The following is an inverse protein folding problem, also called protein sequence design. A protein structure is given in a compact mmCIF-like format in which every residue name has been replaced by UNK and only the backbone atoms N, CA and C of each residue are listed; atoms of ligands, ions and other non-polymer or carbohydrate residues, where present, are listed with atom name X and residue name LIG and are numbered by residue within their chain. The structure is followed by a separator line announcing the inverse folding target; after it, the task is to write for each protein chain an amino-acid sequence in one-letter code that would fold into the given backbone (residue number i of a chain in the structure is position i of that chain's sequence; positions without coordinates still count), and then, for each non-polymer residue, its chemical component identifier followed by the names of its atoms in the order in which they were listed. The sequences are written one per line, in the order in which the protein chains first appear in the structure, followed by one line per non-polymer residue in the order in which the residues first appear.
data_IF_237297968193
#
_entry.id   IF_237297968193
#
_cell.length_a   1.000
_cell.length_b   1.000
_cell.length_c   1.000
_cell.angle_alpha   90.00
_cell.angle_beta   90.00
_cell.angle_gamma   90.00
#
_symmetry.space_group_name_H-M   'P 1'
#
loop_
_entity.id
_entity.type
_entity.pdbx_description
1 polymer ?
#
# COMPACT_ATOMS: atom_id res chain seq x y z
N UNK A 1 -7.15 8.10 -18.90
CA UNK A 1 -7.94 8.70 -19.01
C UNK A 1 -8.87 8.54 -17.40
N UNK A 2 -8.73 9.74 -16.61
CA UNK A 2 -10.12 9.32 -15.44
C UNK A 2 -11.63 8.41 -16.46
N UNK A 3 -11.98 8.54 -17.52
CA UNK A 3 -12.90 8.05 -17.33
C UNK A 3 -12.85 6.44 -17.93
N UNK A 4 -11.19 5.79 -18.51
CA UNK A 4 -10.91 4.13 -18.80
C UNK A 4 -10.80 3.70 -17.38
N UNK A 5 -10.59 4.06 -15.90
CA UNK A 5 -10.30 2.99 -15.52
C UNK A 5 -9.03 2.49 -15.09
N UNK A 6 -7.74 3.20 -15.52
CA UNK A 6 -6.51 2.48 -15.70
C UNK A 6 -5.65 3.27 -14.96
N UNK A 7 -5.92 3.75 -13.73
CA UNK A 7 -6.13 3.91 -12.42
C UNK A 7 -4.57 4.81 -12.27
N UNK A 8 -4.01 5.86 -13.07
CA UNK A 8 -2.85 6.42 -12.50
C UNK A 8 -3.30 7.50 -11.87
N UNK A 9 -2.94 7.30 -11.02
CA UNK A 9 -3.79 8.73 -9.74
C UNK A 9 -2.56 10.08 -9.90
N UNK A 10 -1.46 10.02 -10.42
CA UNK A 10 -0.86 11.03 -11.10
C UNK A 10 -1.50 12.15 -12.07
N UNK A 11 -2.37 10.90 -13.11
CA UNK A 11 -2.59 12.06 -14.40
C UNK A 11 -4.23 12.35 -13.86
N UNK A 12 -4.41 12.55 -12.09
CA UNK A 12 -5.03 13.25 -11.59
C UNK A 12 -4.68 14.66 -11.32
N UNK A 13 -3.30 14.92 -10.89
CA UNK A 13 -2.36 16.23 -10.88
C UNK A 13 -2.39 17.19 -11.83
N UNK A 14 -2.59 18.25 -11.67
CA UNK A 14 -2.45 18.93 -12.84
C UNK A 14 -1.01 19.38 -13.16
N UNK A 15 -0.53 19.56 -13.95
CA UNK A 15 1.31 20.11 -14.01
C UNK A 15 1.34 21.08 -12.98
N UNK A 16 0.43 22.14 -13.24
CA UNK A 16 1.01 22.95 -11.93
C UNK A 16 1.31 22.49 -10.80
N UNK A 17 0.84 21.74 -10.19
CA UNK A 17 0.33 20.96 -8.83
C UNK A 17 1.86 20.79 -7.96
N UNK A 18 2.53 20.15 -9.15
CA UNK A 18 4.65 19.92 -9.06
C UNK A 18 5.15 21.07 -8.77
N UNK A 19 4.63 22.49 -9.32
CA UNK A 19 5.42 23.70 -8.75
C UNK A 19 5.33 24.70 -7.62
N UNK A 20 3.78 24.43 -7.00
CA UNK A 20 3.41 25.06 -5.58
C UNK A 20 3.53 24.29 -4.81
N UNK A 21 4.44 25.26 -3.63
CA UNK A 21 5.17 24.53 -2.36
C UNK A 21 3.55 23.71 -1.32
N UNK A 22 2.41 24.36 -1.73
CA UNK A 22 1.35 23.74 -1.14
C UNK A 22 0.14 24.05 -2.67
N UNK A 23 -0.62 23.43 -2.66
CA UNK A 23 -1.66 23.30 -3.67
C UNK A 23 -2.89 22.90 -2.83
N UNK A 24 -4.13 23.25 -3.45
CA UNK A 24 -5.60 22.99 -2.78
C UNK A 24 -6.24 22.07 -4.50
N UNK A 25 -6.19 20.80 -4.29
CA UNK A 25 -7.12 20.43 -5.46
C UNK A 25 -8.65 20.70 -5.63
N UNK A 26 -9.26 21.11 -4.95
CA UNK A 26 -10.64 21.71 -4.54
C UNK A 26 -11.81 21.33 -5.61
N UNK A 27 -11.79 19.90 -5.98
CA UNK A 27 -12.81 19.05 -6.62
C UNK A 27 -13.72 18.51 -5.82
N UNK A 28 -13.93 18.54 -4.65
CA UNK A 28 -14.69 17.65 -3.69
C UNK A 28 -14.94 18.18 -2.80
N UNK A 29 -16.24 17.71 -2.26
CA UNK A 29 -16.40 18.46 -0.47
C UNK A 29 -15.52 18.19 0.75
N UNK A 30 -14.80 17.19 0.01
CA UNK A 30 -13.55 17.11 0.91
C UNK A 30 -12.25 17.96 -0.01
N UNK A 31 -11.78 18.18 1.24
CA UNK A 31 -10.94 19.54 0.52
C UNK A 31 -9.24 18.46 0.23
N UNK A 32 -8.69 18.46 -0.51
CA UNK A 32 -7.74 17.48 -0.77
C UNK A 32 -6.26 18.66 -1.08
N UNK A 33 -5.58 18.58 0.34
CA UNK A 33 -4.41 19.40 -0.22
C UNK A 33 -2.72 18.72 -0.36
N UNK A 34 -2.40 19.57 -1.47
CA UNK A 34 -0.76 18.55 -1.92
C UNK A 34 0.29 19.50 -1.02
N UNK A 35 1.22 18.97 -0.80
CA UNK A 35 2.35 19.97 -0.01
C UNK A 35 3.34 19.17 -0.48
N UNK A 36 4.67 20.04 -1.49
CA UNK A 36 5.74 19.90 -1.79
C UNK A 36 6.51 20.50 -1.76
N UNK A 37 6.92 20.80 0.32
CA UNK A 37 8.13 21.63 0.89
C UNK A 37 7.95 20.86 2.05
N UNK A 38 9.51 20.15 1.97
CA UNK A 38 10.10 19.56 2.85
C UNK A 38 9.99 19.72 4.28
N UNK A 39 9.97 20.77 4.84
CA UNK A 39 9.73 21.20 6.42
C UNK A 39 8.17 21.37 6.42
N UNK A 40 7.26 21.41 5.71
CA UNK A 40 5.58 21.41 5.50
C UNK A 40 5.74 19.99 5.79
N UNK A 41 5.82 18.91 5.02
CA UNK A 41 5.49 17.29 5.13
C UNK A 41 6.45 17.01 6.25
N UNK A 42 7.73 17.34 6.50
CA UNK A 42 8.10 16.66 7.71
C UNK A 42 6.93 17.13 9.73
N UNK A 43 7.00 18.43 9.45
CA UNK A 43 5.42 19.10 10.40
C UNK A 43 4.57 17.92 10.73
N UNK A 44 3.66 18.00 9.40
CA UNK A 44 2.43 16.74 9.22
C UNK A 44 2.46 15.82 9.69
N UNK A 45 3.78 15.16 8.87
CA UNK A 45 3.65 13.81 9.57
C UNK A 45 4.73 13.45 10.95
N UNK A 46 5.59 14.33 11.55
CA UNK A 46 5.63 14.17 12.72
C UNK A 46 4.62 14.85 13.88
N UNK A 47 3.33 15.54 13.60
CA UNK A 47 2.14 15.84 13.78
C UNK A 47 2.15 15.51 15.53
N UNK A 48 2.91 16.68 16.00
CA UNK A 48 3.28 16.21 17.77
C UNK A 48 1.97 16.78 18.54
N UNK A 49 0.86 17.64 17.77
CA UNK A 49 -0.74 17.97 18.77
C UNK A 49 -1.52 17.20 17.71
N UNK A 50 -1.13 15.77 17.11
CA UNK A 50 -2.59 15.00 16.46
C UNK A 50 -3.99 15.96 16.01
N UNK A 51 -2.85 17.25 14.88
CA UNK A 51 -3.86 18.07 13.85
C UNK A 51 -4.24 17.56 12.80
N UNK A 52 -3.46 16.19 12.18
CA UNK A 52 -3.61 15.17 11.03
C UNK A 52 -3.73 14.14 11.30
N UNK A 53 -5.51 13.91 11.05
CA UNK A 53 -5.82 12.25 11.53
C UNK A 53 -5.50 11.69 9.83
N UNK A 54 -5.79 10.22 9.93
CA UNK A 54 -5.65 9.70 9.04
C UNK A 54 -7.06 9.93 8.46
N UNK A 55 -6.67 10.21 7.18
CA UNK A 55 -7.93 9.74 6.15
C UNK A 55 -8.95 8.63 6.12
N UNK A 56 -10.01 8.97 6.76
CA UNK A 56 -11.45 8.36 6.71
C UNK A 56 -11.50 7.69 5.26
N UNK A 57 -11.02 8.02 4.71
CA UNK A 57 -11.36 7.26 3.05
C UNK A 57 -9.95 6.16 3.14
N UNK A 58 -8.72 6.71 3.49
CA UNK A 58 -7.86 5.68 3.17
C UNK A 58 -8.22 4.50 4.41
N UNK A 59 -8.31 4.92 5.42
CA UNK A 59 -8.52 4.31 6.75
C UNK A 59 -9.67 3.06 6.10
N UNK A 60 -11.06 3.35 5.23
CA UNK A 60 -12.11 2.51 5.22
C UNK A 60 -11.61 1.67 3.65
N UNK A 61 -10.65 2.15 2.94
CA UNK A 61 -10.45 1.54 2.00
C UNK A 61 -9.52 0.39 2.25
N UNK A 62 -8.70 0.49 3.13
CA UNK A 62 -7.52 -0.11 3.59
C UNK A 62 -7.96 -1.51 5.07
N UNK A 63 -8.69 -1.37 5.86
CA UNK A 63 -9.14 -2.13 6.95
C UNK A 63 -9.40 -3.20 6.94
N UNK A 64 -10.57 -3.20 5.77
CA UNK A 64 -11.09 -4.76 5.52
C UNK A 64 -9.60 -5.97 5.25
N UNK A 65 -8.40 -4.87 4.64
CA UNK A 65 -7.59 -6.35 3.97
C UNK A 65 -6.31 -6.35 5.53
N UNK A 66 -6.24 -5.10 6.15
CA UNK A 66 -5.35 -4.82 7.40
C UNK A 66 -6.37 -5.18 8.73
N UNK A 67 -7.04 -5.00 8.67
CA UNK A 67 -7.83 -4.68 9.69
C UNK A 67 -7.12 -3.66 11.06
N UNK A 68 -7.43 -3.60 12.64
CA UNK A 68 -7.14 -2.31 12.98
C UNK A 68 -5.54 -2.86 13.25
N UNK A 69 -4.66 -2.50 12.22
CA UNK A 69 -3.52 -2.60 11.96
C UNK A 69 -3.31 -1.00 12.65
N UNK A 70 -1.68 -0.80 12.57
CA UNK A 70 -0.99 0.59 12.51
C UNK A 70 -1.00 1.40 11.67
N UNK A 71 -1.24 1.01 10.66
CA UNK A 71 -1.72 1.82 9.20
C UNK A 71 -3.28 2.49 9.20
N UNK A 72 -4.45 1.40 9.90
CA UNK A 72 -5.80 2.09 10.45
C UNK A 72 -6.31 2.52 11.19
N UNK A 73 -5.35 2.62 12.55
CA UNK A 73 -5.32 2.83 14.35
C UNK A 73 -4.85 4.46 14.32
N UNK A 74 -5.60 5.27 15.39
CA UNK A 74 -5.02 6.43 15.51
C UNK A 74 -4.99 6.60 16.99
N UNK A 75 -4.33 7.56 17.81
CA UNK A 75 -4.41 8.26 19.12
C UNK A 75 -3.42 7.07 19.76
N UNK A 76 -3.97 6.94 21.29
CA UNK A 76 -2.98 5.99 21.98
C UNK A 76 -3.26 4.54 21.61
N UNK A 77 -4.11 3.62 20.67
CA UNK A 77 -3.73 2.79 20.39
C UNK A 77 -2.24 2.46 19.15
N UNK A 78 -2.64 3.78 18.29
CA UNK A 78 -1.15 3.68 17.33
C UNK A 78 -0.05 3.74 17.91
N UNK A 79 0.17 4.36 19.15
CA UNK A 79 1.27 4.71 19.88
C UNK A 79 1.68 3.31 20.61
N UNK A 80 0.79 2.48 20.80
CA UNK A 80 0.97 1.33 21.57
C UNK A 80 1.57 0.36 20.64
N UNK A 81 0.77 0.23 19.20
CA UNK A 81 1.15 -0.41 18.42
C UNK A 81 2.54 -0.25 17.67
N UNK A 82 2.77 1.18 17.18
CA UNK A 82 4.13 1.82 17.07
C UNK A 82 5.34 1.52 18.20
N UNK A 83 4.95 1.86 19.23
CA UNK A 83 5.82 1.31 20.35
C UNK A 83 6.65 0.00 20.17
N UNK A 84 5.82 -1.30 20.06
CA UNK A 84 5.47 -2.34 19.64
C UNK A 84 6.69 -2.72 18.68
N UNK A 85 6.49 -2.08 17.15
CA UNK A 85 6.81 -2.11 15.93
C UNK A 85 8.47 -1.34 16.00
N UNK A 86 8.44 0.00 17.14
CA UNK A 86 10.14 0.29 16.46
C UNK A 86 11.28 -0.81 16.71
N UNK A 87 11.19 -1.81 17.74
CA UNK A 87 12.30 -2.03 18.04
C UNK A 87 13.02 -3.25 16.81
N UNK A 88 12.02 -3.41 15.83
CA UNK A 88 11.87 -4.40 14.93
C UNK A 88 13.08 -3.54 13.98
N UNK A 89 12.66 -2.36 13.51
CA UNK A 89 13.46 -1.70 12.61
C UNK A 89 14.70 -0.94 12.83
N UNK A 90 15.44 -1.37 14.10
CA UNK A 90 16.64 -1.64 14.81
C UNK A 90 17.96 -1.87 13.80
N UNK A 91 19.11 -1.36 13.48
CA UNK A 91 20.52 -1.26 12.93
C UNK A 91 20.35 -2.87 12.46
N UNK A 92 20.64 -3.58 14.05
CA UNK A 92 20.74 -4.78 14.45
C UNK A 92 19.66 -5.60 13.64
N UNK A 93 18.48 -5.89 13.30
CA UNK A 93 17.70 -6.68 13.17
C UNK A 93 17.59 -6.54 11.38
N UNK A 94 17.68 -5.06 10.99
CA UNK A 94 17.84 -4.66 9.66
C UNK A 94 19.03 -5.31 8.82
N UNK A 95 20.39 -5.52 9.42
CA UNK A 95 21.58 -6.45 9.33
C UNK A 95 21.16 -7.93 8.98
N UNK A 96 20.96 -8.46 10.12
CA UNK A 96 20.46 -10.07 10.25
C UNK A 96 19.25 -10.25 9.22
N UNK A 97 18.12 -9.31 8.70
CA UNK A 97 17.54 -9.40 7.90
C UNK A 97 17.97 -9.60 6.38
N UNK A 98 18.92 -8.86 6.43
CA UNK A 98 19.77 -8.77 4.97
C UNK A 98 19.72 -9.94 4.61
N UNK A 99 20.34 -11.46 5.33
CA UNK A 99 20.82 -12.45 4.47
C UNK A 99 19.58 -12.88 4.42
N UNK A 100 18.15 -13.15 4.80
CA UNK A 100 17.10 -13.33 4.50
C UNK A 100 16.83 -12.94 3.08
N UNK A 101 16.85 -11.62 2.98
CA UNK A 101 16.59 -11.21 1.56
C UNK A 101 17.69 -11.85 0.82
N UNK A 102 18.32 -11.76 0.93
CA UNK A 102 19.58 -12.15 -0.28
C UNK A 102 19.44 -13.20 -0.63
N UNK A 103 19.05 -14.75 0.06
CA UNK A 103 18.89 -15.86 0.06
C UNK A 103 17.44 -16.42 -0.72
N UNK A 104 16.59 -14.99 -0.37
CA UNK A 104 15.31 -15.06 -1.56
C UNK A 104 15.27 -14.54 -2.63
N UNK A 105 16.18 -13.55 -3.16
CA UNK A 105 17.00 -13.27 -3.94
C UNK A 105 17.75 -13.84 -5.24
N UNK A 106 18.80 -14.80 -4.27
CA UNK A 106 19.23 -15.96 -4.83
C UNK A 106 17.94 -17.20 -5.48
N UNK A 107 16.95 -17.81 -4.73
CA UNK A 107 16.24 -18.44 -4.95
C UNK A 107 15.79 -18.35 -6.18
N UNK A 108 15.13 -17.20 -5.93
CA UNK A 108 14.39 -16.03 -7.34
C UNK A 108 15.32 -16.24 -8.46
N UNK A 109 16.45 -16.00 -8.63
CA UNK A 109 17.30 -15.98 -9.55
C UNK A 109 17.47 -17.17 -10.59
N UNK A 110 17.71 -18.03 -9.52
CA UNK A 110 17.28 -20.03 -10.01
C UNK A 110 16.37 -19.90 -10.75
N UNK A 111 15.43 -19.54 -10.28
CA UNK A 111 13.59 -19.77 -10.73
C UNK A 111 13.92 -18.85 -12.32
N UNK A 112 13.98 -17.80 -12.54
CA UNK A 112 14.06 -17.25 -13.57
C UNK A 112 15.24 -17.93 -14.33
N UNK A 113 16.56 -18.07 -14.07
CA UNK A 113 17.73 -18.94 -14.85
C UNK A 113 16.77 -20.08 -15.50
N UNK A 114 16.02 -20.88 -14.45
CA UNK A 114 15.28 -21.62 -15.12
C UNK A 114 14.39 -21.77 -16.99
N UNK A 115 13.47 -20.46 -16.18
CA UNK A 115 12.36 -20.25 -17.21
C UNK A 115 12.91 -19.37 -18.39
N UNK A 116 14.66 -18.87 -18.39
CA UNK A 116 14.89 -18.23 -19.23
C UNK A 116 15.35 -19.21 -20.04
N UNK A 117 16.04 -20.73 -19.73
CA UNK A 117 16.10 -21.91 -20.58
C UNK A 117 15.34 -22.55 -21.06
N UNK A 118 13.97 -22.16 -20.90
CA UNK A 118 12.99 -23.21 -21.25
C UNK A 118 12.37 -22.06 -22.45
N UNK A 119 12.50 -20.89 -22.28
CA UNK A 119 12.07 -19.76 -23.59
C UNK A 119 10.62 -19.57 -22.80
N UNK A 120 10.22 -19.90 -21.42
CA UNK A 120 8.71 -19.71 -21.37
C UNK A 120 8.68 -18.19 -20.56
N UNK A 121 7.53 -17.49 -21.31
CA UNK A 121 7.08 -16.19 -21.02
C UNK A 121 6.56 -16.50 -19.70
N UNK A 122 6.77 -15.02 -19.42
CA UNK A 122 6.53 -14.97 -17.27
C UNK A 122 5.93 -13.55 -17.29
N UNK A 123 5.19 -13.31 -16.27
CA UNK A 123 5.18 -11.38 -16.15
C UNK A 123 5.91 -11.21 -15.15
N UNK A 124 6.58 -10.01 -15.36
CA UNK A 124 7.74 -9.40 -14.35
C UNK A 124 7.04 -8.48 -13.30
N UNK A 125 5.84 -8.14 -13.55
CA UNK A 125 5.38 -7.65 -12.40
C UNK A 125 4.84 -8.87 -11.49
N UNK A 126 4.28 -10.10 -11.89
CA UNK A 126 4.59 -11.29 -10.60
C UNK A 126 5.62 -11.69 -10.39
N UNK A 127 6.02 -11.83 -11.21
CA UNK A 127 7.82 -12.11 -10.58
C UNK A 127 7.99 -11.46 -9.41
N UNK A 128 8.16 -10.16 -9.80
CA UNK A 128 8.72 -9.11 -8.46
C UNK A 128 7.51 -9.17 -7.52
N UNK A 129 6.43 -9.30 -7.47
CA UNK A 129 5.76 -9.39 -6.45
C UNK A 129 5.47 -10.63 -5.33
N UNK A 130 6.17 -11.81 -6.01
CA UNK A 130 6.57 -12.91 -5.49
C UNK A 130 7.94 -12.92 -4.91
N UNK A 131 8.89 -12.21 -5.47
CA UNK A 131 10.01 -12.05 -5.02
C UNK A 131 9.68 -10.93 -3.15
N UNK A 132 8.78 -10.23 -3.51
CA UNK A 132 8.92 -9.09 -2.49
C UNK A 132 8.13 -9.52 -1.32
N UNK A 133 7.40 -10.63 -1.32
CA UNK A 133 6.64 -11.01 -0.68
C UNK A 133 7.13 -12.15 0.25
N UNK A 134 8.14 -13.37 -0.28
CA UNK A 134 8.82 -14.46 0.11
C UNK A 134 10.13 -13.62 0.68
N UNK A 135 10.06 -12.04 0.99
CA UNK A 135 11.29 -11.30 1.45
C UNK A 135 10.46 -11.22 2.43
N UNK A 136 9.31 -10.30 2.10
CA UNK A 136 9.05 -10.28 3.65
C UNK A 136 8.80 -10.96 4.60
N UNK A 137 8.09 -12.38 3.87
CA UNK A 137 7.73 -13.16 4.71
C UNK A 137 9.79 -14.29 5.88
N UNK A 138 10.43 -14.53 4.88
CA UNK A 138 11.60 -14.70 5.48
C UNK A 138 11.99 -13.26 6.47
N UNK A 139 12.06 -12.54 6.32
CA UNK A 139 13.14 -11.35 6.95
C UNK A 139 12.02 -11.53 8.44
N UNK A 140 10.44 -11.29 8.44
CA UNK A 140 9.46 -11.54 9.26
C UNK A 140 9.33 -12.37 10.04
N UNK A 141 8.68 -13.82 9.43
CA UNK A 141 8.30 -14.98 10.15
C UNK A 141 9.70 -15.97 10.35
N UNK A 142 10.66 -15.36 9.07
CA UNK A 142 11.94 -16.56 9.08
C UNK A 142 11.61 -17.81 8.39
N UNK A 143 10.57 -17.97 7.51
CA UNK A 143 10.25 -19.15 6.05
C UNK A 143 9.74 -18.44 4.77
N UNK A 144 9.96 -19.14 4.03
CA UNK A 144 10.02 -19.09 3.04
C UNK A 144 8.43 -19.52 2.42
N UNK A 145 7.76 -18.08 1.36
CA UNK A 145 6.82 -18.26 1.37
C UNK A 145 6.47 -19.14 -0.20
N UNK A 146 5.30 -20.71 0.26
CA UNK A 146 5.17 -21.37 -0.39
C UNK A 146 4.28 -20.65 -1.69
N UNK A 147 4.90 -21.18 -3.17
CA UNK A 147 4.36 -20.69 -4.11
C UNK A 147 3.41 -20.75 -4.55
N UNK A 148 2.27 -22.10 -4.27
CA UNK A 148 1.19 -21.65 -4.42
C UNK A 148 0.40 -21.11 -3.66
N UNK A 149 0.48 -20.58 -2.24
CA UNK A 149 0.02 -19.70 -1.30
C UNK A 149 0.11 -18.41 -1.69
N UNK A 150 1.74 -18.25 -2.26
CA UNK A 150 2.06 -16.54 -2.99
C UNK A 150 1.42 -16.26 -3.96
N UNK A 151 0.86 -17.04 -4.98
CA UNK A 151 0.10 -17.12 -6.33
C UNK A 151 -1.31 -16.59 -5.91
N UNK A 152 -1.73 -17.40 -4.98
CA UNK A 152 -3.19 -16.70 -4.52
C UNK A 152 -3.25 -15.85 -3.90
N UNK A 153 -2.44 -15.62 -3.03
CA UNK A 153 -2.29 -14.63 -2.09
C UNK A 153 -2.27 -13.62 -2.75
N UNK A 154 -1.49 -13.32 -3.84
CA UNK A 154 -1.10 -12.45 -5.20
C UNK A 154 -2.35 -11.93 -6.12
N UNK A 155 -3.16 -12.95 -6.69
CA UNK A 155 -4.62 -12.50 -7.05
C UNK A 155 -5.56 -11.84 -6.45
N UNK A 156 -5.44 -12.13 -5.14
CA UNK A 156 -6.20 -11.98 -4.27
C UNK A 156 -5.90 -10.14 -3.92
N UNK A 157 -4.80 -10.06 -3.63
CA UNK A 157 -4.43 -8.63 -3.37
C UNK A 157 -4.33 -7.54 -4.82
N UNK A 158 -3.99 -8.11 -6.06
CA UNK A 158 -4.47 -7.83 -6.98
C UNK A 158 -5.62 -7.03 -7.23
N UNK A 159 -6.82 -7.83 -6.68
CA UNK A 159 -7.88 -7.87 -7.13
C UNK A 159 -8.42 -6.32 -5.92
N UNK A 160 -7.92 -7.05 -4.70
CA UNK A 160 -7.91 -5.28 -3.88
C UNK A 160 -7.53 -4.35 -4.24
N UNK A 161 -6.02 -4.37 -4.96
CA UNK A 161 -5.52 -2.98 -5.44
C UNK A 161 -6.18 -2.49 -6.46
N UNK A 162 -6.56 -2.97 -7.62
CA UNK A 162 -7.67 -2.58 -8.79
C UNK A 162 -8.34 -1.80 -8.70
N UNK A 163 -9.08 -2.47 -7.00
CA UNK A 163 -10.25 -1.44 -6.60
C UNK A 163 -10.45 -0.18 -5.89
N UNK A 164 -9.13 -0.76 -4.82
CA UNK A 164 -8.70 0.19 -4.24
C UNK A 164 -8.35 1.66 -4.85
N UNK A 165 -7.77 1.21 -5.83
CA UNK A 165 -7.25 2.43 -6.88
C UNK A 165 -8.31 3.45 -7.23
N UNK A 166 -9.70 2.49 -7.66
CA UNK A 166 -10.82 3.40 -8.18
C UNK A 166 -11.36 4.25 -7.39
N UNK A 167 -10.82 5.52 -7.19
CA UNK A 167 -11.80 6.43 -6.69
C UNK A 167 -13.18 6.66 -7.64
N UNK A 168 -14.01 6.67 -6.97
CA UNK A 168 -15.54 7.12 -6.97
C UNK A 168 -15.53 8.28 -7.12
N UNK A 169 -15.48 9.18 -8.45
CA UNK A 169 -15.24 10.74 -8.59
C UNK A 169 -16.63 11.20 -7.68
N UNK A 170 -17.81 10.34 -8.94
CA UNK A 170 -19.10 10.70 -8.73
C UNK A 170 -19.59 10.53 -6.77
N UNK A 171 -19.32 9.44 -5.91
CA UNK A 171 -19.46 9.37 -4.68
C UNK A 171 -18.78 10.55 -4.55
N UNK A 172 -17.78 10.56 -4.53
CA UNK A 172 -16.80 12.15 -3.91
C UNK A 172 -17.54 13.38 -4.06
N UNK A 173 -17.94 13.63 -5.02
CA UNK A 173 -19.12 14.67 -5.36
C UNK A 173 -20.23 14.85 -5.00
N UNK A 174 -21.01 13.84 -4.96
CA UNK A 174 -22.63 14.11 -4.57
C UNK A 174 -22.86 13.18 -3.14
N UNK A 175 -21.94 12.57 -2.53
CA UNK A 175 -21.73 11.75 -1.29
C UNK A 175 -21.43 13.33 -0.29
N UNK A 176 -22.34 12.95 1.12
CA UNK A 176 -22.00 13.71 1.99
C UNK A 176 -20.12 13.13 2.42
N UNK A 177 -19.45 14.32 2.98
CA UNK A 177 -17.76 14.37 3.38
C UNK A 177 -17.57 13.23 4.25
N UNK A 178 -18.97 12.93 5.10
CA UNK A 178 -18.67 11.42 6.04
C UNK A 178 -19.06 10.19 5.50
N UNK A 179 -19.46 10.07 4.11
CA UNK A 179 -20.03 9.00 3.78
C UNK A 179 -18.65 8.09 2.86
N UNK A 180 -18.34 7.16 3.49
CA UNK A 180 -17.02 6.36 2.20
C UNK A 180 -18.10 5.77 1.02
N UNK A 181 -17.66 5.54 -0.06
CA UNK A 181 -18.19 4.88 -1.18
C UNK A 181 -18.03 3.18 -0.24
N UNK A 182 -18.94 2.67 -0.20
CA UNK A 182 -18.61 1.15 -0.46
C UNK A 182 -18.29 -0.09 -0.49
N UNK A 183 -17.37 -0.98 -0.66
CA UNK A 183 -16.37 -1.93 -0.99
C UNK A 183 -17.64 -2.54 -1.37
N UNK A 184 -16.82 -3.12 -2.71
CA UNK A 184 -17.79 -4.62 -3.44
C UNK A 184 -17.30 -5.95 -2.57
N UNK A 185 -18.77 -6.57 -2.94
CA UNK A 185 -18.18 -7.65 -2.19
C UNK A 185 -17.07 -8.51 -2.57
N UNK A 186 -17.15 -8.98 -3.64
CA UNK A 186 -15.50 -9.72 -4.25
C UNK A 186 -14.43 -9.26 -3.43
N UNK A 187 -14.44 -7.96 -3.20
CA UNK A 187 -13.03 -7.14 -2.38
C UNK A 187 -12.68 -7.53 -1.72
N UNK A 188 -14.18 -7.42 -0.37
CA UNK A 188 -14.34 -8.16 0.39
C UNK A 188 -14.03 -9.54 1.20
N UNK A 189 -14.33 -10.41 -0.14
CA UNK A 189 -14.49 -12.07 0.42
C UNK A 189 -12.98 -12.44 -0.13
N UNK A 190 -12.37 -11.10 -0.94
CA UNK A 190 -10.42 -11.71 -1.60
C UNK A 190 -9.51 -11.19 0.21
N UNK A 191 -9.84 -9.66 0.29
CA UNK A 191 -9.26 -9.20 1.49
C UNK A 191 -9.69 -10.64 3.04
N UNK A 192 -10.63 -11.47 2.82
CA UNK A 192 -11.30 -12.24 4.06
C UNK A 192 -9.96 -13.86 3.84
N UNK A 193 -9.40 -14.24 2.41
CA UNK A 193 -8.89 -15.28 2.04
C UNK A 193 -7.14 -14.41 2.42
N UNK A 194 -6.75 -13.35 2.48
CA UNK A 194 -5.36 -12.75 2.54
C UNK A 194 -5.04 -12.86 3.78
#
# INVERSE_FOLDING_TARGET
TLWRGEGNLLELLPAAAYKFKVGNLGISRRSTVLFNDQDLVNHILRDPDEIFPKSDLMVSAVEPLIGQSIFVTDGEKWRKQRAMVDPAFSMMRISHAFSQMQAAVDDHETELEGRAESGEEYSLDQAMGQLTADIICRAVFSTSLDSNIAHEVFEDFNLFERHVAQTDIMHMITAPAWSNPPQKPEVLDACARI
#
